data_IF_480498970882
#
_entry.id   IF_480498970882
#
_cell.length_a   1.000
_cell.length_b   1.000
_cell.length_c   1.000
_cell.angle_alpha   90.00
_cell.angle_beta   90.00
_cell.angle_gamma   90.00
#
_symmetry.space_group_name_H-M   'P 1'
#
loop_
_entity.id
_entity.type
_entity.pdbx_description
1 polymer ?
#
# COMPACT_ATOMS: atom_id res chain seq x y z
N UNK A 1 9.90 -9.52 13.32
CA UNK A 1 8.74 -9.69 12.71
C UNK A 1 8.72 -8.34 11.61
N UNK A 2 8.00 -9.17 10.75
CA UNK A 2 7.86 -8.13 9.20
C UNK A 2 6.56 -7.62 8.42
N UNK A 3 6.16 -6.93 8.29
CA UNK A 3 4.53 -6.69 7.60
C UNK A 3 4.67 -6.67 6.25
N UNK A 4 3.92 -6.67 5.47
CA UNK A 4 3.44 -6.83 4.53
C UNK A 4 2.00 -6.05 3.97
N UNK A 5 1.83 -5.16 3.81
CA UNK A 5 0.41 -4.69 3.58
C UNK A 5 0.04 -4.69 2.16
N UNK A 6 -0.94 -5.57 1.51
CA UNK A 6 -1.49 -5.16 -0.11
C UNK A 6 -2.86 -5.21 -0.06
N UNK A 7 -2.77 -3.77 -0.44
CA UNK A 7 -4.36 -3.22 -0.82
C UNK A 7 -5.49 -3.98 -2.06
N UNK A 8 -6.05 -4.64 -1.05
CA UNK A 8 -7.48 -5.58 -2.53
C UNK A 8 -7.98 -4.40 -3.19
N UNK A 9 -7.98 -3.20 -3.46
CA UNK A 9 -8.85 -2.44 -4.17
C UNK A 9 -8.05 -2.46 -5.76
N UNK A 10 -7.43 -3.73 -6.32
CA UNK A 10 -7.08 -3.78 -7.67
C UNK A 10 -6.06 -4.89 -7.68
N UNK A 11 -5.86 -5.60 -8.96
CA UNK A 11 -5.09 -6.73 -9.49
C UNK A 11 -3.54 -6.03 -9.16
N UNK A 12 -2.70 -7.08 -8.50
CA UNK A 12 -1.12 -6.83 -8.50
C UNK A 12 -0.41 -6.45 -10.00
N UNK A 13 0.43 -5.84 -10.35
CA UNK A 13 0.80 -5.51 -11.01
C UNK A 13 2.38 -6.00 -11.07
N UNK A 14 2.91 -5.76 -11.97
CA UNK A 14 4.78 -6.17 -11.84
C UNK A 14 5.74 -5.20 -11.20
N UNK A 15 5.30 -3.58 -10.64
CA UNK A 15 5.39 -2.36 -9.74
C UNK A 15 5.65 -3.36 -9.36
N UNK A 16 3.91 -4.01 -8.23
CA UNK A 16 4.16 -3.95 -6.78
C UNK A 16 4.88 -5.39 -6.69
N UNK A 17 5.25 -6.39 -7.72
CA UNK A 17 6.45 -7.32 -7.41
C UNK A 17 7.63 -6.41 -6.84
N UNK A 18 8.13 -5.68 -8.24
CA UNK A 18 9.69 -5.83 -7.73
C UNK A 18 10.00 -4.66 -6.78
N UNK A 19 9.23 -3.77 -6.39
CA UNK A 19 9.31 -2.80 -5.67
C UNK A 19 8.87 -3.05 -4.26
N UNK A 20 7.94 -4.44 -3.79
CA UNK A 20 7.57 -4.74 -2.45
C UNK A 20 7.39 -6.42 -2.57
N UNK A 21 7.05 -7.11 -3.83
CA UNK A 21 6.65 -8.30 -2.99
C UNK A 21 8.00 -9.05 -3.21
N UNK A 22 9.10 -8.62 -4.05
CA UNK A 22 10.64 -9.53 -4.67
C UNK A 22 11.29 -9.31 -3.31
N UNK A 23 11.26 -7.82 -2.49
CA UNK A 23 12.33 -8.27 -1.31
C UNK A 23 11.68 -8.49 -0.37
N UNK A 24 10.66 -8.61 -0.13
CA UNK A 24 9.74 -9.55 1.19
C UNK A 24 9.88 -10.99 0.83
N UNK A 25 9.96 -11.64 -0.54
CA UNK A 25 10.53 -12.97 -0.80
C UNK A 25 12.02 -13.14 -0.22
N UNK A 26 12.53 -12.52 -0.89
CA UNK A 26 14.24 -12.52 -0.17
C UNK A 26 14.77 -12.45 0.80
N UNK A 27 14.22 -12.02 1.75
CA UNK A 27 13.61 -11.97 3.24
C UNK A 27 13.35 -13.00 4.03
N UNK A 28 12.64 -14.16 3.40
CA UNK A 28 11.62 -14.79 3.74
C UNK A 28 10.61 -14.93 4.55
N UNK A 29 10.07 -14.14 4.34
CA UNK A 29 9.04 -13.58 5.06
C UNK A 29 7.55 -14.76 5.47
N UNK A 30 7.49 -14.51 7.21
CA UNK A 30 6.22 -15.67 7.46
C UNK A 30 5.14 -14.80 7.77
N UNK A 31 5.10 -13.54 7.42
CA UNK A 31 3.38 -12.82 8.14
C UNK A 31 3.39 -11.75 6.97
N UNK A 32 2.14 -12.24 6.20
CA UNK A 32 1.72 -10.85 4.87
C UNK A 32 0.19 -10.94 5.56
N UNK A 33 0.14 -9.41 5.28
CA UNK A 33 -1.53 -9.09 5.45
C UNK A 33 -2.37 -8.24 4.58
N UNK A 34 -3.58 -8.78 4.35
CA UNK A 34 -4.21 -7.83 3.32
C UNK A 34 -4.84 -6.97 3.73
N UNK A 35 -4.55 -5.66 2.68
CA UNK A 35 -5.19 -4.35 3.93
C UNK A 35 -6.32 -4.00 2.93
N UNK A 36 -7.77 -4.97 3.25
CA UNK A 36 -8.81 -4.77 2.68
C UNK A 36 -9.39 -3.85 3.34
N UNK A 37 -9.32 -3.56 4.25
CA UNK A 37 -10.36 -1.98 4.98
C UNK A 37 -9.54 -0.44 4.15
N UNK A 38 -8.69 -1.21 3.56
CA UNK A 38 -8.08 0.56 2.85
C UNK A 38 -8.46 0.48 1.44
N UNK A 39 -9.11 -0.44 1.22
CA UNK A 39 -9.83 -0.66 -0.19
C UNK A 39 -11.26 0.32 -0.19
N UNK A 40 -12.27 0.31 1.30
CA UNK A 40 -13.03 1.08 0.71
C UNK A 40 -13.03 2.61 0.93
N UNK A 41 -11.53 2.71 1.50
CA UNK A 41 -11.29 4.63 1.18
C UNK A 41 -11.38 4.79 -0.48
N UNK A 42 -11.16 3.79 -1.40
CA UNK A 42 -11.39 4.07 -2.70
C UNK A 42 -12.75 3.67 -2.77
N UNK A 43 -13.88 4.69 -3.56
CA UNK A 43 -15.25 4.42 -4.08
C UNK A 43 -15.14 3.67 -4.94
N UNK A 44 -15.21 2.43 -4.66
CA UNK A 44 -15.00 1.03 -5.38
C UNK A 44 -16.62 0.19 -5.37
N UNK A 45 -17.21 -0.35 -6.06
CA UNK A 45 -18.06 -1.28 -6.14
C UNK A 45 -18.08 -2.41 -4.81
N UNK A 46 -18.80 -2.80 -4.00
CA UNK A 46 -18.38 -4.04 -3.09
C UNK A 46 -18.36 -5.07 -3.69
N UNK A 47 -19.09 -5.38 -4.52
CA UNK A 47 -18.24 -7.27 -5.45
C UNK A 47 -17.12 -6.66 -5.64
N UNK A 48 -16.92 -5.59 -6.21
CA UNK A 48 -15.27 -5.89 -7.24
C UNK A 48 -14.39 -5.75 -6.11
N UNK A 49 -14.86 -5.39 -4.77
CA UNK A 49 -13.62 -5.27 -3.73
C UNK A 49 -13.39 -6.44 -3.50
N UNK A 50 -14.63 -7.50 -2.91
CA UNK A 50 -14.55 -9.08 -2.69
C UNK A 50 -14.27 -9.61 -3.65
N UNK A 51 -14.14 -9.49 -5.11
CA UNK A 51 -13.94 -10.30 -6.29
C UNK A 51 -12.13 -9.90 -6.25
N UNK A 52 -11.51 -8.93 -6.02
CA UNK A 52 -10.06 -8.44 -5.85
C UNK A 52 -9.66 -9.26 -4.79
N UNK A 53 -10.05 -8.85 -3.56
CA UNK A 53 -10.04 -9.62 -2.34
C UNK A 53 -9.01 -11.34 -2.66
N UNK A 54 -10.37 -12.10 -3.00
CA UNK A 54 -10.18 -13.42 -3.36
C UNK A 54 -8.93 -13.74 -4.41
N UNK A 55 -9.07 -12.40 -5.51
CA UNK A 55 -7.83 -12.66 -6.52
C UNK A 55 -6.55 -12.62 -5.72
N UNK A 56 -6.11 -11.26 -5.29
CA UNK A 56 -5.42 -11.05 -4.26
C UNK A 56 -4.66 -11.75 -3.12
N UNK A 57 -5.64 -12.94 -2.56
CA UNK A 57 -4.88 -13.96 -1.78
C UNK A 57 -4.61 -15.09 -2.25
N UNK A 58 -5.35 -15.56 -3.44
CA UNK A 58 -4.32 -16.50 -4.18
C UNK A 58 -2.89 -16.00 -5.32
N UNK A 59 -3.23 -15.11 -5.37
CA UNK A 59 -1.76 -14.40 -6.13
C UNK A 59 -0.93 -14.57 -4.57
N UNK A 60 -1.19 -13.71 -3.42
CA UNK A 60 0.06 -14.08 -2.55
C UNK A 60 0.43 -15.63 -1.83
N UNK A 61 -0.68 -16.31 -2.20
CA UNK A 61 -0.47 -17.64 -1.98
C UNK A 61 0.61 -18.11 -2.80
N UNK A 62 0.68 -17.75 -3.99
CA UNK A 62 1.49 -18.07 -4.98
C UNK A 62 3.31 -17.73 -4.79
N UNK A 63 2.97 -16.76 -3.68
CA UNK A 63 4.57 -16.03 -3.55
C UNK A 63 4.71 -16.13 -2.61
N UNK A 64 3.65 -16.76 -1.52
CA UNK A 64 4.44 -17.15 -0.13
C UNK A 64 3.03 -18.09 0.92
N UNK A 65 4.15 -19.13 1.49
CA UNK A 65 3.00 -20.05 2.57
C UNK A 65 1.90 -19.60 2.98
N UNK A 66 1.75 -18.94 3.32
CA UNK A 66 0.39 -18.64 4.43
C UNK A 66 -0.01 -17.12 4.16
N UNK A 67 -1.20 -16.56 4.01
CA UNK A 67 -1.73 -15.21 4.98
C UNK A 67 -2.23 -15.26 6.44
N UNK A 68 -1.33 -14.20 6.95
CA UNK A 68 -1.26 -14.27 8.39
C UNK A 68 -2.93 -13.60 8.81
N UNK A 69 -2.97 -12.47 8.74
CA UNK A 69 -4.91 -12.23 8.26
C UNK A 69 -4.69 -11.11 7.38
N UNK A 70 -6.58 -11.00 7.29
CA UNK A 70 -7.62 -9.62 6.80
C UNK A 70 -7.21 -8.89 7.55
N UNK A 71 -7.07 -7.49 7.01
CA UNK A 71 -6.97 -6.14 8.06
C UNK A 71 -8.34 -6.39 9.02
N UNK A 72 -9.51 -5.94 8.39
CA UNK A 72 -11.04 -6.02 9.18
C UNK A 72 -10.98 -7.34 10.31
N UNK A 73 -10.27 -8.03 10.03
CA UNK A 73 -10.41 -9.27 11.26
C UNK A 73 -9.84 -8.46 12.85
N UNK A 74 -8.82 -7.71 12.28
CA UNK A 74 -8.30 -7.19 13.40
C UNK A 74 -8.92 -6.03 14.17
N UNK A 75 -9.78 -6.35 14.69
CA UNK A 75 -10.66 -5.19 15.66
C UNK A 75 -9.93 -4.19 16.36
N UNK A 76 -8.83 -4.21 17.02
CA UNK A 76 -7.95 -3.27 17.60
C UNK A 76 -7.19 -1.87 16.73
N UNK A 77 -7.39 -2.59 15.14
CA UNK A 77 -7.39 -1.56 14.27
C UNK A 77 -8.01 -0.10 14.14
N UNK A 78 -9.18 -0.83 14.67
CA UNK A 78 -10.13 0.37 14.16
C UNK A 78 -10.27 0.79 15.85
N UNK A 79 -9.93 0.59 17.07
CA UNK A 79 -10.23 0.90 18.27
C UNK A 79 -8.65 1.83 18.16
N UNK A 80 -7.49 1.39 17.71
CA UNK A 80 -6.37 2.36 17.56
C UNK A 80 -6.71 3.64 16.88
N UNK A 81 -7.01 2.91 15.31
CA UNK A 81 -7.55 4.29 14.34
C UNK A 81 -8.12 5.79 15.05
N UNK A 82 -9.51 5.04 16.05
CA UNK A 82 -10.19 5.81 16.77
C UNK A 82 -9.24 7.00 17.36
N UNK A 83 -8.44 6.18 18.30
CA UNK A 83 -7.94 6.98 19.32
C UNK A 83 -6.56 7.67 18.84
N UNK A 84 -5.91 7.42 17.40
CA UNK A 84 -5.12 8.42 16.81
C UNK A 84 -5.92 9.32 16.21
N UNK A 85 -7.19 9.41 15.61
CA UNK A 85 -7.80 10.57 14.98
C UNK A 85 -8.22 11.36 16.63
N UNK A 86 -8.69 10.89 17.72
CA UNK A 86 -8.45 12.27 18.89
C UNK A 86 -7.23 12.30 19.21
N UNK A 87 -6.02 12.31 19.24
CA UNK A 87 -5.03 12.57 19.08
C UNK A 87 -3.97 13.67 17.96
N UNK A 88 -4.53 13.35 17.25
CA UNK A 88 -3.97 14.20 15.57
C UNK A 88 -4.73 15.12 15.29
N UNK A 89 -4.76 16.65 15.48
CA UNK A 89 -5.13 17.85 14.73
C UNK A 89 -5.05 17.80 13.16
N UNK A 90 -6.00 17.75 12.29
CA UNK A 90 -6.09 17.76 10.96
C UNK A 90 -5.23 18.99 10.86
N UNK A 91 -5.20 20.28 10.81
CA UNK A 91 -4.91 21.72 10.77
C UNK A 91 -2.83 21.35 11.15
N UNK A 92 -2.32 20.78 11.98
CA UNK A 92 -0.99 20.48 12.15
C UNK A 92 -0.02 19.67 11.36
N UNK A 93 -1.11 19.33 9.76
CA UNK A 93 0.11 18.47 9.23
C UNK A 93 -0.16 18.74 7.57
N UNK A 94 1.20 19.10 6.84
CA UNK A 94 1.53 19.37 5.83
C UNK A 94 0.74 18.94 4.79
N UNK A 95 0.90 17.25 5.08
CA UNK A 95 -0.60 16.61 4.62
C UNK A 95 -1.34 16.21 4.15
N UNK A 96 -2.15 16.51 4.79
CA UNK A 96 -3.68 17.23 5.10
C UNK A 96 -4.14 18.41 4.33
N UNK A 97 -3.25 19.48 4.35
CA UNK A 97 -3.23 20.45 3.65
C UNK A 97 -3.42 19.79 2.17
N UNK A 98 -2.24 19.12 1.41
CA UNK A 98 -2.15 18.93 0.42
C UNK A 98 -3.04 18.11 -0.13
N UNK A 99 -3.64 17.19 0.57
CA UNK A 99 -4.50 16.34 0.44
C UNK A 99 -6.53 17.10 0.33
N UNK A 100 -6.63 18.05 0.82
CA UNK A 100 -7.67 19.37 0.88
C UNK A 100 -7.74 20.12 -0.29
N UNK A 101 -6.51 20.01 -1.13
CA UNK A 101 -6.63 21.12 -2.02
C UNK A 101 -7.24 20.19 -3.13
N UNK A 102 -7.78 19.00 -3.23
CA UNK A 102 -8.41 18.03 -4.04
C UNK A 102 -9.83 18.26 -3.41
N UNK A 103 -10.81 18.89 -4.64
CA UNK A 103 -12.51 19.17 -4.96
C UNK A 103 -12.55 17.65 -4.74
N UNK A 104 -13.58 16.97 -3.70
CA UNK A 104 -14.47 16.06 -3.49
C UNK A 104 -13.88 14.62 -2.72
N UNK A 105 -12.62 15.25 -2.39
CA UNK A 105 -12.26 14.05 -0.81
C UNK A 105 -12.82 13.62 0.65
N UNK A 106 -13.36 12.05 0.60
CA UNK A 106 -13.67 11.13 1.45
C UNK A 106 -13.12 11.35 2.59
N UNK A 107 -13.31 11.38 4.00
CA UNK A 107 -13.02 11.26 5.09
C UNK A 107 -12.19 9.86 5.08
N UNK A 108 -12.59 9.19 4.57
CA UNK A 108 -11.97 7.30 4.76
C UNK A 108 -10.62 7.90 3.37
N UNK A 109 -10.98 8.70 2.24
CA UNK A 109 -9.50 9.08 1.60
C UNK A 109 -8.93 10.02 2.09
N UNK A 110 -8.85 10.69 3.52
CA UNK A 110 -8.23 11.95 3.77
C UNK A 110 -7.80 10.72 5.02
N UNK A 111 -8.55 10.02 5.67
CA UNK A 111 -7.67 9.68 6.97
C UNK A 111 -7.45 8.20 7.29
N UNK A 112 -7.14 7.85 5.54
CA UNK A 112 -6.76 5.96 5.60
C UNK A 112 -5.01 5.92 6.11
N UNK A 113 -3.92 7.23 5.45
CA UNK A 113 -2.93 7.33 6.39
C UNK A 113 -2.73 6.97 8.25
N UNK A 114 -3.55 7.40 8.68
CA UNK A 114 -4.24 7.75 9.85
C UNK A 114 -4.10 5.85 10.40
N UNK A 115 -5.11 5.18 9.34
CA UNK A 115 -5.73 4.14 9.39
C UNK A 115 -3.97 3.32 9.23
N UNK A 116 -3.63 3.65 8.41
CA UNK A 116 -2.12 2.49 8.48
C UNK A 116 -1.08 2.86 9.31
N UNK A 117 -1.46 4.36 9.97
CA UNK A 117 -0.22 4.43 11.45
C UNK A 117 -1.07 2.87 12.24
N UNK A 118 -2.21 3.04 12.30
CA UNK A 118 -2.68 1.78 13.47
C UNK A 118 -2.58 0.15 13.04
N UNK A 119 -2.29 0.20 12.13
CA UNK A 119 -1.85 -0.93 10.87
C UNK A 119 -0.83 -1.65 11.69
N UNK A 120 0.42 -0.55 11.61
CA UNK A 120 2.00 -0.29 12.33
C UNK A 120 1.58 -0.91 13.54
N UNK A 121 1.17 0.38 14.24
CA UNK A 121 1.28 -0.46 15.38
C UNK A 121 0.53 -1.54 16.16
N UNK A 122 -0.78 -2.00 15.82
CA UNK A 122 -1.63 -2.93 16.23
C UNK A 122 -0.62 -4.07 16.32
N UNK A 123 0.22 -4.15 14.89
CA UNK A 123 1.05 -5.70 14.94
C UNK A 123 2.51 -5.78 15.65
N UNK A 124 2.97 -4.69 16.07
CA UNK A 124 4.21 -4.57 16.79
C UNK A 124 5.11 -5.09 15.96
N UNK A 125 5.35 -5.09 14.54
CA UNK A 125 6.48 -5.30 13.70
C UNK A 125 7.42 -4.46 13.86
N UNK A 126 8.94 -5.21 13.72
CA UNK A 126 9.98 -4.96 13.92
C UNK A 126 10.52 -4.03 12.38
N UNK A 127 10.21 -4.80 11.56
CA UNK A 127 10.55 -4.61 9.63
C UNK A 127 9.25 -4.33 8.60
N UNK A 128 9.12 -2.92 7.78
CA UNK A 128 8.05 -2.64 7.21
C UNK A 128 8.49 -2.28 5.65
N UNK A 129 8.03 -3.04 5.09
CA UNK A 129 8.29 -3.05 3.67
C UNK A 129 7.21 -1.86 2.98
N UNK A 130 7.60 -0.77 2.27
CA UNK A 130 7.05 -0.28 1.77
C UNK A 130 7.53 0.72 0.85
N UNK A 131 6.36 0.72 -0.71
CA UNK A 131 6.56 1.33 -1.90
C UNK A 131 7.41 2.94 -1.52
N UNK A 132 8.17 3.81 -2.36
CA UNK A 132 8.70 5.19 -2.43
C UNK A 132 7.31 6.06 -2.17
N UNK A 133 5.82 5.60 -2.78
CA UNK A 133 5.47 6.49 -2.65
C UNK A 133 4.56 6.72 -1.45
N UNK A 134 5.16 5.61 -0.43
CA UNK A 134 4.60 5.98 0.99
C UNK A 134 5.66 6.42 2.10
N UNK A 135 6.98 7.03 1.67
CA UNK A 135 7.28 7.89 2.15
C UNK A 135 6.90 8.96 3.04
N UNK A 136 5.97 9.63 2.47
CA UNK A 136 4.87 10.63 3.29
C UNK A 136 4.54 10.28 4.68
N UNK A 137 3.50 9.26 4.40
CA UNK A 137 3.06 7.94 5.53
C UNK A 137 3.64 7.56 6.64
N UNK A 138 5.17 7.15 6.23
CA UNK A 138 5.80 6.82 7.09
C UNK A 138 6.63 7.74 8.24
N UNK A 139 6.71 9.15 7.56
CA UNK A 139 6.91 10.48 7.94
C UNK A 139 5.87 10.62 9.29
N UNK A 140 4.74 10.75 9.13
CA UNK A 140 3.30 10.93 9.36
C UNK A 140 3.43 9.23 10.59
N UNK A 141 3.56 8.89 10.48
CA UNK A 141 3.43 7.44 10.77
C UNK A 141 5.25 7.75 12.27
N UNK A 142 5.56 7.90 12.39
CA UNK A 142 7.08 8.59 13.15
C UNK A 142 6.47 9.78 14.21
N UNK A 143 5.51 10.66 13.33
CA UNK A 143 4.85 12.08 14.23
C UNK A 143 4.10 11.53 15.15
N UNK A 144 3.09 10.97 14.66
CA UNK A 144 2.49 10.00 15.30
C UNK A 144 2.70 8.87 16.54
N UNK A 145 3.25 8.55 16.51
CA UNK A 145 4.32 7.63 17.37
C UNK A 145 5.08 8.45 18.60
N UNK A 146 5.97 9.31 17.66
CA UNK A 146 6.39 10.23 18.97
C UNK A 146 5.39 10.64 19.81
N UNK A 147 4.31 11.57 19.74
CA UNK A 147 3.35 12.04 20.33
C UNK A 147 3.00 11.05 20.90
N UNK A 148 2.35 9.64 20.94
CA UNK A 148 1.76 8.81 21.30
C UNK A 148 2.54 8.43 22.89
N UNK A 149 3.76 8.61 22.31
CA UNK A 149 4.77 7.72 23.59
C UNK A 149 5.29 8.42 24.31
N UNK A 150 4.84 10.26 23.49
CA UNK A 150 5.57 11.27 24.89
C UNK A 150 4.20 11.50 25.95
N UNK A 151 3.08 11.60 25.03
CA UNK A 151 1.93 11.25 25.75
C UNK A 151 1.48 10.89 26.76
N UNK A 152 1.81 9.38 27.42
CA UNK A 152 1.94 8.07 27.70
C UNK A 152 2.92 7.99 28.72
N UNK A 153 4.15 8.71 28.64
CA UNK A 153 5.58 8.73 28.90
C UNK A 153 6.29 7.18 28.90
N UNK A 154 5.68 6.71 28.30
CA UNK A 154 6.89 5.33 27.74
C UNK A 154 6.92 5.02 26.44
N UNK A 155 8.19 4.66 26.10
CA UNK A 155 8.59 3.88 24.78
C UNK A 155 7.06 2.71 24.76
N UNK A 156 5.91 2.86 24.48
CA UNK A 156 5.09 1.85 24.43
C UNK A 156 4.82 1.10 23.06
N UNK A 157 5.31 1.98 21.92
CA UNK A 157 5.25 1.93 20.54
C UNK A 157 6.73 1.80 20.16
N UNK A 158 7.42 0.52 20.11
CA UNK A 158 8.68 0.01 19.62
C UNK A 158 9.10 0.71 18.07
N UNK A 159 10.51 0.74 18.06
CA UNK A 159 11.12 1.31 17.14
C UNK A 159 10.98 -0.31 15.64
N UNK A 160 10.28 0.45 14.60
CA UNK A 160 10.42 0.31 13.57
C UNK A 160 11.64 0.52 12.35
N UNK A 161 12.16 -0.53 11.38
CA UNK A 161 12.94 -0.13 10.02
C UNK A 161 11.76 -0.16 9.53
N UNK A 162 12.14 1.10 8.34
CA UNK A 162 11.48 0.76 7.20
C UNK A 162 12.24 0.72 6.15
N UNK A 163 12.04 -0.37 5.25
CA UNK A 163 12.46 -0.92 4.40
C UNK A 163 11.86 -0.43 3.03
N UNK A 164 12.68 0.56 2.22
CA UNK A 164 12.43 1.26 1.17
C UNK A 164 12.51 0.83 -0.09
N UNK A 165 11.92 0.43 -1.00
CA UNK A 165 12.40 0.10 -2.79
C UNK A 165 12.11 1.33 -3.23
N UNK A 166 13.11 1.33 -3.63
CA UNK A 166 12.85 2.47 -5.22
C UNK A 166 12.46 2.42 -6.70
N UNK A 167 12.74 0.98 -6.65
CA UNK A 167 12.47 0.68 -8.10
C UNK A 167 11.51 0.76 -8.65
N UNK A 168 11.04 1.55 -9.99
CA UNK A 168 9.66 1.96 -10.77
C UNK A 168 9.66 1.12 -11.96
N UNK A 169 8.32 0.32 -12.17
CA UNK A 169 8.57 -0.07 -13.58
C UNK A 169 7.50 0.95 -14.26
N UNK A 170 7.24 1.11 -15.68
CA UNK A 170 6.81 1.97 -16.10
C UNK A 170 5.79 1.08 -16.82
N UNK A 171 4.39 1.51 -17.39
CA UNK A 171 3.45 1.07 -18.12
C UNK A 171 3.90 1.64 -19.90
N UNK A 172 3.11 1.05 -20.67
CA UNK A 172 3.40 1.26 -22.17
C UNK A 172 3.17 2.63 -22.28
N UNK A 173 2.55 3.08 -21.95
CA UNK A 173 2.54 5.09 -22.21
C UNK A 173 3.48 5.70 -21.12
N UNK A 174 4.60 5.26 -20.63
CA UNK A 174 5.59 5.72 -20.05
C UNK A 174 5.27 6.38 -18.51
N UNK A 175 3.98 6.02 -18.07
CA UNK A 175 3.32 6.57 -16.80
C UNK A 175 3.86 5.56 -15.62
N UNK A 176 4.22 5.81 -14.48
CA UNK A 176 4.53 4.72 -13.43
C UNK A 176 2.91 3.68 -13.38
N UNK A 177 3.50 2.64 -13.54
CA UNK A 177 2.46 1.32 -13.46
C UNK A 177 1.50 1.66 -12.29
N UNK A 178 0.09 0.87 -12.01
CA UNK A 178 -0.66 1.60 -10.95
C UNK A 178 -2.35 0.51 -11.34
N UNK A 179 -2.64 0.24 -9.74
CA UNK A 179 -3.63 -0.60 -9.82
C UNK A 179 -5.07 0.34 -10.57
N UNK A 180 -5.00 1.40 -11.09
CA UNK A 180 -5.90 2.32 -12.05
C UNK A 180 -5.38 2.46 -13.44
N UNK A 181 -4.23 2.02 -13.89
CA UNK A 181 -3.69 2.40 -15.22
C UNK A 181 -3.69 1.21 -15.79
N UNK A 182 -5.08 1.18 -16.46
CA UNK A 182 -5.46 0.16 -17.74
C UNK A 182 -3.89 -0.07 -18.57
N UNK A 183 -2.76 0.20 -18.80
CA UNK A 183 -1.86 -0.03 -19.61
C UNK A 183 -0.71 -0.84 -18.90
N UNK A 184 -0.92 -0.81 -17.44
CA UNK A 184 -0.17 -1.65 -16.43
C UNK A 184 0.08 -3.02 -17.20
N UNK A 185 1.25 -3.57 -16.83
CA UNK A 185 1.10 -5.09 -16.79
C UNK A 185 0.80 -5.73 -15.47
N UNK A 186 -0.46 -6.30 -15.21
CA UNK A 186 -0.79 -7.75 -14.20
C UNK A 186 0.18 -9.05 -13.95
N UNK A 187 0.46 -9.38 -13.17
CA UNK A 187 1.16 -10.44 -12.52
C UNK A 187 0.11 -11.84 -13.36
N UNK A 188 -1.31 -11.65 -13.56
CA UNK A 188 -1.61 -12.72 -14.15
C UNK A 188 -2.07 -12.81 -15.51
N UNK A 189 -1.55 -11.72 -15.80
CA UNK A 189 -1.75 -11.35 -17.26
C UNK A 189 -2.03 -12.52 -18.52
N UNK A 190 -2.67 -13.11 -19.40
CA UNK A 190 -2.46 -14.13 -20.51
C UNK A 190 -1.43 -13.88 -21.49
N UNK A 191 -0.85 -14.59 -22.00
CA UNK A 191 0.06 -14.53 -22.88
C UNK A 191 -0.29 -13.19 -24.38
N UNK A 192 -1.25 -13.34 -24.53
CA UNK A 192 -2.03 -12.37 -25.60
C UNK A 192 -1.91 -10.83 -25.09
N UNK A 193 -2.52 -10.35 -23.61
CA UNK A 193 -1.96 -9.42 -22.95
C UNK A 193 -0.66 -8.77 -22.81
N UNK A 194 0.31 -9.52 -22.79
CA UNK A 194 1.66 -9.80 -22.30
C UNK A 194 2.30 -9.64 -23.79
N UNK A 195 1.83 -10.17 -24.88
CA UNK A 195 2.36 -9.72 -26.08
C UNK A 195 1.58 -8.49 -26.66
N UNK A 196 0.56 -7.84 -26.56
CA UNK A 196 0.13 -6.69 -26.67
C UNK A 196 0.96 -5.66 -25.99
N UNK A 197 1.09 -5.93 -24.35
CA UNK A 197 2.09 -4.91 -23.78
C UNK A 197 3.38 -4.50 -24.44
N UNK A 198 3.59 -5.84 -24.19
CA UNK A 198 5.59 -5.64 -25.09
C UNK A 198 5.39 -4.78 -26.39
N UNK A 199 4.08 -5.00 -27.31
CA UNK A 199 4.33 -4.60 -28.65
C UNK A 199 4.17 -2.78 -28.38
N UNK A 200 3.48 -2.45 -27.79
CA UNK A 200 2.93 -1.57 -27.38
C UNK A 200 4.10 -0.53 -27.07
N UNK A 201 4.62 -1.31 -25.75
CA UNK A 201 6.02 -1.00 -25.38
C UNK A 201 7.25 -0.74 -25.85
N UNK A 202 7.44 -1.75 -26.99
CA UNK A 202 8.47 -1.05 -27.66
C UNK A 202 8.05 0.09 -29.10
N UNK A 203 6.90 0.22 -29.34
CA UNK A 203 6.23 0.89 -30.47
C UNK A 203 6.87 2.59 -29.43
N UNK A 204 6.58 2.81 -28.17
CA UNK A 204 6.45 3.82 -27.75
C UNK A 204 7.49 4.45 -27.33
N UNK A 205 9.03 3.34 -26.94
CA UNK A 205 10.32 3.49 -27.58
C UNK A 205 10.83 4.11 -28.76
N UNK A 206 10.20 3.32 -29.78
CA UNK A 206 11.14 3.94 -30.75
C UNK A 206 10.90 5.37 -31.20
N UNK A 207 9.57 5.84 -31.32
CA UNK A 207 9.09 7.38 -31.24
C UNK A 207 10.04 8.28 -30.44
N UNK A 208 10.44 7.84 -29.57
CA UNK A 208 11.58 8.37 -28.86
C UNK A 208 12.68 8.59 -29.17
N UNK A 209 13.76 7.81 -30.31
CA UNK A 209 14.54 7.71 -30.72
C UNK A 209 14.85 8.34 -32.46
N UNK A 210 13.44 9.03 -32.51
CA UNK A 210 12.99 9.67 -34.17
C UNK A 210 13.13 11.20 -34.17
N UNK A 211 13.48 11.68 -32.49
CA UNK A 211 13.83 13.40 -31.97
C UNK A 211 15.09 13.36 -31.22
#
# INVERSE_FOLDING_TARGET
MILLGINSSGLIHYGNYISIIKPVMYYNLKRIFLADMHSLSKRILTFKIIKNKIIISLVVLSFFKNIYYYQSINKNILKLFWLILCFYNKNKSKFFHSLNKKKFLSFGKLCYPLLMCSDIISTNNKFIFVGIDQLQHIELYKKIKNKINFFFGFNIIKKNIFIVNNKILYSYNKKKMSKTNKNSLFIFSNFKEINFFINKFKNTQKKKNQY
#
